data_IF_417844543497
#
_entry.id   IF_417844543497
#
_cell.length_a   1.000
_cell.length_b   1.000
_cell.length_c   1.000
_cell.angle_alpha   90.00
_cell.angle_beta   90.00
_cell.angle_gamma   90.00
#
_symmetry.space_group_name_H-M   'P 1'
#
loop_
_entity.id
_entity.type
_entity.pdbx_description
1 polymer ?
#
# COMPACT_ATOMS: atom_id res chain seq x y z
N UNK A 1 12.86 25.07 -23.16
CA UNK A 1 11.84 24.95 -21.51
C UNK A 1 11.92 23.07 -21.16
N UNK A 2 12.06 22.48 -20.06
CA UNK A 2 11.85 21.50 -19.96
C UNK A 2 10.52 21.32 -19.11
N UNK A 3 9.78 20.65 -19.72
CA UNK A 3 8.13 20.58 -19.18
C UNK A 3 8.19 19.86 -17.76
N UNK A 4 7.70 20.88 -16.95
CA UNK A 4 7.31 20.46 -15.59
C UNK A 4 6.84 19.15 -15.37
N UNK A 5 5.81 18.61 -16.24
CA UNK A 5 5.21 17.33 -15.74
C UNK A 5 6.80 16.21 -16.34
N UNK A 6 7.74 16.29 -16.98
CA UNK A 6 8.79 15.66 -17.39
C UNK A 6 9.85 15.66 -16.30
N UNK A 7 9.90 16.72 -15.30
CA UNK A 7 10.67 17.66 -14.59
C UNK A 7 10.09 16.19 -12.93
N UNK A 8 8.74 16.24 -12.53
CA UNK A 8 7.94 15.58 -11.84
C UNK A 8 8.26 13.98 -12.53
N UNK A 9 8.04 12.95 -13.49
CA UNK A 9 8.39 12.30 -13.47
C UNK A 9 10.05 11.70 -13.37
N UNK A 10 10.52 12.66 -13.96
CA UNK A 10 12.24 12.32 -13.50
C UNK A 10 12.63 12.17 -11.87
N UNK A 11 12.17 12.82 -10.96
CA UNK A 11 11.81 13.16 -9.57
C UNK A 11 11.52 11.62 -9.21
N UNK A 12 10.12 11.38 -9.76
CA UNK A 12 9.69 10.18 -9.07
C UNK A 12 10.49 9.04 -9.33
N UNK A 13 10.96 8.45 -10.83
CA UNK A 13 11.76 7.30 -11.14
C UNK A 13 13.03 7.37 -10.05
N UNK A 14 13.92 8.95 -9.75
CA UNK A 14 14.87 8.64 -9.32
C UNK A 14 14.89 8.16 -7.84
N UNK A 15 13.78 8.65 -7.24
CA UNK A 15 13.14 8.64 -5.66
C UNK A 15 12.81 6.61 -5.60
N UNK A 16 12.47 6.21 -6.95
CA UNK A 16 12.25 4.99 -6.69
C UNK A 16 13.27 4.27 -6.95
N UNK A 17 14.06 4.81 -7.46
CA UNK A 17 15.38 3.91 -7.51
C UNK A 17 16.35 4.28 -6.15
N UNK A 18 16.20 5.32 -5.79
CA UNK A 18 17.13 5.74 -4.51
C UNK A 18 16.48 4.66 -3.50
N UNK A 19 15.19 4.63 -3.20
CA UNK A 19 14.28 3.83 -2.30
C UNK A 19 14.47 2.26 -2.57
N UNK A 20 14.21 1.63 -3.92
CA UNK A 20 15.10 0.22 -4.56
C UNK A 20 15.82 0.30 -3.77
N UNK A 21 17.02 0.95 -4.24
CA UNK A 21 18.47 0.81 -3.35
C UNK A 21 18.93 0.61 -1.98
N UNK A 22 17.98 1.32 -1.45
CA UNK A 22 18.49 1.79 -0.18
C UNK A 22 17.43 0.17 0.36
N UNK A 23 16.23 -0.42 0.16
CA UNK A 23 15.86 -1.65 0.89
C UNK A 23 16.61 -2.63 0.29
N UNK A 24 17.09 -2.85 -0.59
CA UNK A 24 17.84 -4.14 -1.29
C UNK A 24 19.14 -4.09 -0.24
N UNK A 25 20.13 -3.07 -0.27
CA UNK A 25 21.22 -2.97 1.00
C UNK A 25 20.73 -3.53 2.78
N UNK A 26 19.71 -2.87 3.17
CA UNK A 26 18.97 -3.52 4.24
C UNK A 26 18.89 -4.37 4.54
N UNK A 27 18.67 -5.28 3.36
CA UNK A 27 17.87 -6.48 3.82
C UNK A 27 18.59 -7.93 2.74
N UNK A 28 19.89 -7.43 2.08
CA UNK A 28 20.81 -7.90 1.80
C UNK A 28 22.22 -7.85 1.50
N UNK A 29 22.05 -6.83 1.88
CA UNK A 29 23.80 -6.29 2.05
C UNK A 29 24.86 -5.45 0.70
N UNK A 30 25.58 -5.25 0.67
CA UNK A 30 26.23 -4.72 -0.28
C UNK A 30 26.01 -5.47 -2.13
N UNK A 31 25.68 -4.35 -2.82
CA UNK A 31 25.52 -4.73 -4.20
C UNK A 31 26.29 -5.00 -4.82
N UNK A 32 26.59 -6.51 -5.73
CA UNK A 32 27.48 -6.87 -6.70
C UNK A 32 27.22 -6.64 -7.75
N UNK A 33 27.20 -5.28 -8.34
CA UNK A 33 26.72 -4.01 -9.21
C UNK A 33 26.80 -4.85 -11.01
N UNK A 34 27.42 -5.85 -11.10
CA UNK A 34 27.65 -6.74 -12.08
C UNK A 34 26.54 -7.85 -12.22
N UNK A 35 26.04 -7.88 -11.26
CA UNK A 35 24.33 -8.94 -11.16
C UNK A 35 23.16 -8.42 -11.12
N UNK A 36 22.20 -8.89 -12.08
CA UNK A 36 21.08 -9.07 -12.09
C UNK A 36 19.73 -8.72 -11.49
N UNK A 37 20.27 -8.62 -10.46
CA UNK A 37 19.57 -8.65 -8.94
C UNK A 37 19.34 -7.33 -8.71
N UNK A 38 19.50 -6.43 -8.75
CA UNK A 38 19.29 -4.67 -8.49
C UNK A 38 18.45 -4.38 -9.32
N UNK A 39 18.00 -4.56 -10.67
CA UNK A 39 17.37 -4.58 -11.34
C UNK A 39 16.06 -4.80 -11.39
N UNK A 40 16.03 -6.60 -11.03
CA UNK A 40 14.97 -7.16 -10.32
C UNK A 40 14.34 -6.53 -9.33
N UNK A 41 14.85 -6.49 -7.77
CA UNK A 41 14.28 -5.63 -6.98
C UNK A 41 13.65 -4.34 -7.20
N UNK A 42 14.65 -3.67 -8.02
CA UNK A 42 13.89 -2.26 -8.76
C UNK A 42 12.85 -2.59 -9.14
N UNK A 43 12.93 -3.16 -10.52
CA UNK A 43 12.01 -3.62 -11.26
C UNK A 43 10.43 -4.03 -10.22
N UNK A 44 10.15 -4.64 -9.69
CA UNK A 44 9.31 -5.45 -8.93
C UNK A 44 8.82 -4.69 -7.30
N UNK A 45 9.88 -4.02 -6.81
CA UNK A 45 9.29 -3.17 -5.61
C UNK A 45 7.86 -2.22 -5.26
N UNK A 46 7.70 -1.87 -6.24
CA UNK A 46 6.21 -1.21 -6.72
C UNK A 46 5.19 -2.15 -6.57
N UNK A 47 5.39 -3.09 -7.26
CA UNK A 47 4.35 -3.84 -7.35
C UNK A 47 4.45 -4.78 -5.83
N UNK A 48 5.56 -4.94 -5.53
CA UNK A 48 5.61 -5.76 -3.98
C UNK A 48 5.11 -4.61 -3.15
N UNK A 49 5.00 -3.24 -3.15
CA UNK A 49 4.28 -2.06 -2.11
C UNK A 49 3.02 -2.10 -2.94
N UNK A 50 2.68 -1.85 -4.15
CA UNK A 50 1.26 -1.91 -4.26
C UNK A 50 0.87 -3.28 -3.85
N UNK A 51 1.16 -4.24 -3.45
CA UNK A 51 0.63 -5.35 -3.38
C UNK A 51 0.09 -5.79 -1.19
N UNK A 52 1.47 -4.70 -0.37
CA UNK A 52 1.28 -4.67 0.34
C UNK A 52 0.15 -3.39 0.80
N UNK A 53 0.15 -2.26 0.02
CA UNK A 53 -1.25 -1.50 0.20
C UNK A 53 -2.42 -1.74 -0.06
N UNK A 54 -2.67 -2.99 -1.41
CA UNK A 54 -3.71 -3.95 -1.42
C UNK A 54 -4.28 -4.89 -0.09
N UNK A 55 -3.72 -5.47 0.68
CA UNK A 55 -3.80 -6.30 1.95
C UNK A 55 -4.51 -4.83 3.02
N UNK A 56 -3.78 -4.13 3.12
CA UNK A 56 -3.97 -3.06 4.20
C UNK A 56 -5.45 -2.31 3.93
N UNK A 57 -5.87 -1.86 2.50
CA UNK A 57 -7.07 -1.34 2.06
C UNK A 57 -7.64 -2.99 2.56
N UNK A 58 -7.76 -4.18 2.15
CA UNK A 58 -8.31 -5.13 2.77
C UNK A 58 -9.19 -5.22 4.40
N UNK A 59 -8.13 -4.75 4.69
CA UNK A 59 -7.80 -4.59 6.50
C UNK A 59 -8.87 -3.42 6.93
N UNK A 60 -8.65 -2.88 6.09
CA UNK A 60 -9.57 -1.50 6.08
C UNK A 60 -11.25 -1.60 5.99
N UNK A 61 -11.22 -1.98 4.47
CA UNK A 61 -12.77 -2.58 4.38
C UNK A 61 -13.32 -3.98 5.01
N UNK A 62 -12.56 -4.84 6.19
CA UNK A 62 -13.11 -5.85 6.76
C UNK A 62 -13.63 -5.12 7.61
N UNK A 63 -12.80 -3.80 8.22
CA UNK A 63 -13.00 -3.35 9.92
C UNK A 63 -14.30 -2.49 9.75
N UNK A 64 -14.51 -1.83 8.44
CA UNK A 64 -15.75 -0.95 8.19
C UNK A 64 -16.69 -1.77 8.00
N UNK A 65 -16.67 -2.86 7.02
CA UNK A 65 -17.81 -3.72 7.25
C UNK A 65 -18.40 -4.08 8.89
N UNK A 66 -17.44 -4.67 9.35
CA UNK A 66 -17.75 -5.08 10.79
C UNK A 66 -18.71 -4.54 12.08
N UNK A 67 -18.29 -2.87 11.30
CA UNK A 67 -18.30 -1.81 12.08
C UNK A 67 -20.23 -1.65 11.78
N UNK A 68 -20.58 -1.47 10.17
CA UNK A 68 -21.74 -1.54 9.64
C UNK A 68 -22.71 -2.45 10.35
N UNK A 69 -22.04 -3.94 10.05
CA UNK A 69 -22.34 -4.91 10.77
C UNK A 69 -23.58 -4.99 12.14
N UNK A 70 -22.35 -4.53 13.09
CA UNK A 70 -22.24 -4.14 14.56
C UNK A 70 -23.89 -3.04 14.34
N UNK A 71 -23.41 -1.76 13.64
CA UNK A 71 -25.02 -0.66 13.43
C UNK A 71 -25.99 -1.77 13.36
N UNK A 72 -25.41 -2.35 12.31
CA UNK A 72 -27.02 -2.79 11.78
C UNK A 72 -27.86 -3.57 12.61
N UNK A 73 -27.42 -4.48 13.63
CA UNK A 73 -27.50 -5.32 14.41
C UNK A 73 -28.54 -4.39 15.76
N UNK A 74 -27.44 -3.38 16.23
CA UNK A 74 -27.79 -2.88 17.37
C UNK A 74 -29.78 -1.75 16.69
N UNK A 75 -29.23 -1.78 15.24
CA UNK A 75 -30.23 -0.78 14.97
C UNK A 75 -31.24 -1.49 15.39
N UNK A 76 -31.38 -2.74 14.36
CA UNK A 76 -32.38 -3.73 14.50
C UNK A 76 -32.83 -4.17 16.03
N UNK A 77 -32.05 -4.62 16.71
CA UNK A 77 -32.82 -5.01 18.13
C UNK A 77 -33.00 -4.03 18.96
N UNK A 78 -32.44 -2.46 18.86
CA UNK A 78 -33.17 -1.19 19.10
C UNK A 78 -35.18 -1.22 18.75
N UNK A 79 -35.16 -1.55 17.82
CA UNK A 79 -36.35 -1.19 16.27
C UNK A 79 -37.08 -2.33 17.33
N UNK A 80 -36.77 -3.75 17.25
CA UNK A 80 -37.69 -4.44 17.77
C UNK A 80 -38.04 -4.41 19.23
N UNK A 81 -37.08 -4.36 20.53
CA UNK A 81 -37.79 -4.25 21.37
C UNK A 81 -37.99 -2.86 21.79
N UNK A 82 -37.85 -1.27 21.22
CA UNK A 82 -37.90 -0.20 21.52
C UNK A 82 -39.64 0.04 20.81
N UNK A 83 -40.70 -1.08 20.60
CA UNK A 83 -41.91 -1.08 20.39
C UNK A 83 -42.83 -1.53 21.71
N UNK A 84 -41.75 -2.21 22.08
CA UNK A 84 -42.51 -3.37 23.36
C UNK A 84 -42.32 -2.87 25.04
N UNK A 85 -42.50 -1.66 24.81
CA UNK A 85 -42.47 -0.66 25.98
C UNK A 85 -43.40 0.37 25.79
#
# INVERSE_FOLDING_TARGET
MLDPRGIGALVALLFYAATGLAFHLIAYGDVAWNEAFVYVVMAFWPVLLGWEILKILAVIALVVLAGLAVYAVVRFVAGRFGRSL
#
